data_IF_978276575546
#
_entry.id   IF_978276575546
#
_cell.length_a   1.000
_cell.length_b   1.000
_cell.length_c   1.000
_cell.angle_alpha   90.00
_cell.angle_beta   90.00
_cell.angle_gamma   90.00
#
_symmetry.space_group_name_H-M   'P 1'
#
loop_
_entity.id
_entity.type
_entity.pdbx_description
1 polymer ?
#
# COMPACT_ATOMS: atom_id res chain seq x y z
N UNK A 1 10.06 0.40 -5.44
CA UNK A 1 10.83 0.40 -6.55
C UNK A 1 10.96 2.06 -7.52
N UNK A 2 10.35 3.01 -6.50
CA UNK A 2 10.83 4.04 -7.00
C UNK A 2 11.51 4.65 -5.91
N UNK A 3 12.59 5.68 -6.46
CA UNK A 3 13.44 6.37 -5.60
C UNK A 3 12.46 7.44 -5.04
N UNK A 4 13.17 7.51 -3.41
CA UNK A 4 12.04 8.70 -2.47
C UNK A 4 12.07 10.19 -3.01
N UNK A 5 13.65 10.62 -3.65
CA UNK A 5 13.27 11.92 -4.03
C UNK A 5 11.86 11.88 -4.98
N UNK A 6 11.29 10.87 -5.45
CA UNK A 6 11.39 10.44 -6.79
C UNK A 6 9.03 10.76 -6.24
N UNK A 7 9.10 10.08 -5.23
CA UNK A 7 7.75 10.25 -4.54
C UNK A 7 7.71 11.20 -3.94
N UNK A 8 8.61 12.01 -3.54
CA UNK A 8 8.43 13.62 -3.00
C UNK A 8 7.81 14.30 -3.98
N UNK A 9 8.70 14.50 -5.01
CA UNK A 9 8.47 15.34 -6.37
C UNK A 9 6.76 14.70 -6.96
N UNK A 10 6.97 13.88 -6.61
CA UNK A 10 5.22 12.96 -7.41
C UNK A 10 4.53 13.91 -6.81
N UNK A 11 4.61 13.43 -5.43
CA UNK A 11 3.32 14.39 -4.61
C UNK A 11 3.47 15.68 -4.46
N UNK A 12 4.67 16.41 -4.74
CA UNK A 12 4.79 17.54 -5.27
C UNK A 12 3.90 18.33 -5.89
N UNK A 13 4.11 17.79 -7.22
CA UNK A 13 3.86 17.86 -8.83
C UNK A 13 2.08 18.04 -8.71
N UNK A 14 1.93 16.35 -7.81
CA UNK A 14 0.31 15.90 -8.38
C UNK A 14 -0.74 16.57 -7.45
N UNK A 15 -0.42 17.32 -6.18
CA UNK A 15 -0.90 17.37 -4.81
C UNK A 15 -1.50 16.63 -4.11
N UNK A 16 -1.41 16.98 -2.77
CA UNK A 16 -2.32 16.27 -2.00
C UNK A 16 -3.72 15.28 -2.53
N UNK A 17 -4.65 15.63 -2.99
CA UNK A 17 -5.77 15.35 -3.58
C UNK A 17 -6.49 14.65 -4.50
N UNK A 18 -5.08 14.33 -5.41
CA UNK A 18 -4.78 13.71 -6.70
C UNK A 18 -3.75 12.14 -6.34
N UNK A 19 -2.95 12.63 -5.54
CA UNK A 19 -1.96 11.23 -5.39
C UNK A 19 -2.76 9.79 -5.11
N UNK A 20 -2.48 8.71 -5.54
CA UNK A 20 -2.90 7.69 -5.13
C UNK A 20 -1.81 6.50 -4.88
N UNK A 21 -1.80 5.93 -3.78
CA UNK A 21 -0.72 5.05 -3.59
C UNK A 21 -1.41 3.63 -3.99
N UNK A 22 -0.87 2.87 -5.06
CA UNK A 22 -0.50 1.25 -5.27
C UNK A 22 0.35 0.41 -4.75
N UNK A 23 0.11 -0.67 -4.36
CA UNK A 23 0.93 -1.04 -3.42
C UNK A 23 1.91 -2.36 -4.47
N UNK A 24 1.03 -2.68 -6.03
CA UNK A 24 0.93 -3.61 -7.06
C UNK A 24 1.21 -4.87 -6.08
N UNK A 25 0.79 -5.77 -5.10
CA UNK A 25 1.42 -6.51 -3.92
C UNK A 25 0.80 -7.54 -4.68
N UNK A 26 1.46 -8.55 -5.10
CA UNK A 26 1.70 -9.89 -5.08
C UNK A 26 0.90 -11.01 -3.89
N UNK A 27 0.39 -11.91 -3.68
CA UNK A 27 0.10 -13.19 -2.87
C UNK A 27 0.84 -13.44 -2.26
N UNK A 28 2.20 -12.99 -3.09
CA UNK A 28 3.47 -14.03 -1.81
C UNK A 28 4.00 -13.05 -1.39
N UNK A 29 3.15 -11.75 -0.42
CA UNK A 29 3.91 -10.79 0.34
C UNK A 29 3.66 -11.38 1.70
N UNK A 30 3.48 -12.11 1.97
CA UNK A 30 3.08 -12.79 3.19
C UNK A 30 3.92 -14.66 2.99
N UNK A 31 4.32 -14.75 2.06
CA UNK A 31 5.44 -16.05 2.12
C UNK A 31 6.41 -15.98 2.26
N UNK A 32 7.34 -16.73 2.89
CA UNK A 32 8.93 -17.06 3.17
C UNK A 32 9.64 -16.78 1.89
N UNK A 33 10.80 -15.99 2.50
CA UNK A 33 11.87 -16.02 1.51
C UNK A 33 12.23 -17.43 0.82
N UNK A 34 12.70 -17.20 0.04
CA UNK A 34 13.44 -18.58 -1.15
C UNK A 34 12.23 -19.22 -1.32
N UNK A 35 10.73 -19.16 -1.17
CA UNK A 35 9.76 -20.22 -1.83
C UNK A 35 9.51 -19.71 -3.18
N UNK A 36 8.82 -21.05 -3.78
CA UNK A 36 8.39 -21.01 -5.39
C UNK A 36 7.06 -20.71 -5.82
N UNK A 37 6.56 -19.44 -6.56
CA UNK A 37 5.43 -19.07 -6.43
C UNK A 37 5.08 -19.22 -8.15
N UNK A 38 3.77 -18.98 -8.45
CA UNK A 38 3.06 -18.72 -9.33
C UNK A 38 2.92 -17.53 -9.81
N UNK A 39 2.89 -17.41 -10.75
CA UNK A 39 2.41 -15.63 -11.49
C UNK A 39 1.78 -15.81 -12.97
N UNK A 40 0.75 -16.28 -13.10
CA UNK A 40 0.34 -16.14 -14.73
C UNK A 40 0.70 -17.64 -15.48
N UNK A 41 1.37 -18.74 -14.77
CA UNK A 41 2.01 -19.86 -15.62
C UNK A 41 3.75 -19.12 -15.58
N UNK A 42 3.96 -17.89 -14.76
CA UNK A 42 5.60 -17.93 -14.67
C UNK A 42 5.95 -18.20 -12.92
N UNK A 43 7.24 -18.95 -13.14
CA UNK A 43 7.84 -19.10 -11.69
C UNK A 43 8.44 -18.14 -10.85
N UNK A 44 7.65 -17.37 -9.82
CA UNK A 44 8.69 -16.31 -9.41
C UNK A 44 9.01 -16.63 -7.96
N UNK A 45 10.29 -15.88 -7.90
CA UNK A 45 11.14 -16.49 -6.20
C UNK A 45 11.02 -14.81 -5.45
N UNK A 46 10.75 -15.09 -4.17
CA UNK A 46 11.00 -13.86 -3.41
C UNK A 46 12.48 -13.85 -2.95
N UNK A 47 13.05 -12.57 -3.01
CA UNK A 47 14.62 -12.58 -2.64
C UNK A 47 14.78 -12.19 -1.37
N UNK A 48 16.01 -12.64 -0.42
CA UNK A 48 16.51 -12.01 0.84
C UNK A 48 16.21 -10.24 0.81
N UNK A 49 15.84 -10.07 -0.30
CA UNK A 49 15.93 -8.09 -0.30
C UNK A 49 14.19 -7.94 -0.51
N UNK A 50 13.46 -9.44 -0.31
CA UNK A 50 12.12 -9.15 -0.32
C UNK A 50 11.68 -9.02 -1.26
N UNK A 51 11.98 -8.80 -2.55
CA UNK A 51 11.80 -8.30 -4.16
C UNK A 51 11.31 -9.62 -4.63
N UNK A 52 10.18 -9.64 -5.35
CA UNK A 52 9.90 -10.91 -6.09
C UNK A 52 10.25 -10.70 -7.44
N UNK A 53 10.33 -11.64 -8.18
CA UNK A 53 11.28 -11.65 -9.39
C UNK A 53 11.17 -12.88 -9.82
N UNK A 54 10.71 -13.33 -11.62
CA UNK A 54 10.71 -13.75 -12.53
C UNK A 54 11.57 -14.78 -12.17
N UNK A 55 11.59 -15.90 -12.27
CA UNK A 55 13.19 -17.25 -12.22
C UNK A 55 13.85 -17.46 -13.23
N UNK A 56 13.14 -17.28 -14.04
CA UNK A 56 13.75 -17.34 -15.85
C UNK A 56 14.44 -15.77 -15.95
N UNK A 57 14.12 -14.74 -15.50
CA UNK A 57 14.75 -13.44 -16.57
C UNK A 57 15.75 -12.43 -14.92
N UNK A 58 15.09 -13.05 -13.88
CA UNK A 58 15.45 -11.76 -12.96
C UNK A 58 14.63 -10.69 -12.39
N UNK A 59 13.79 -10.50 -13.68
CA UNK A 59 12.98 -9.32 -13.91
C UNK A 59 12.00 -9.26 -12.69
N UNK A 60 12.23 -8.15 -11.90
CA UNK A 60 11.04 -7.76 -11.06
C UNK A 60 9.42 -8.05 -11.67
N UNK A 61 8.56 -8.99 -10.50
CA UNK A 61 7.89 -9.27 -11.23
C UNK A 61 6.41 -8.49 -9.97
N UNK A 62 5.92 -7.35 -9.76
CA UNK A 62 4.98 -6.72 -8.86
C UNK A 62 5.85 -6.85 -7.71
N UNK A 63 5.33 -6.59 -6.61
CA UNK A 63 5.28 -5.97 -4.99
C UNK A 63 5.35 -7.20 -4.40
N UNK A 64 5.58 -6.91 -2.87
CA UNK A 64 5.73 -7.58 -1.69
C UNK A 64 5.01 -6.74 -0.56
N UNK A 65 5.15 -5.21 -0.98
CA UNK A 65 4.80 -4.16 -0.22
C UNK A 65 3.24 -4.19 0.50
N UNK A 66 2.97 -3.95 1.72
CA UNK A 66 2.38 -3.69 2.18
C UNK A 66 1.89 -2.51 2.46
N UNK A 67 0.51 -1.97 2.60
CA UNK A 67 -0.05 -0.70 2.36
C UNK A 67 0.44 -0.23 3.70
N UNK A 68 0.45 -0.41 4.85
CA UNK A 68 0.96 0.50 5.98
C UNK A 68 2.25 0.51 5.87
N UNK A 69 2.96 -0.61 5.41
CA UNK A 69 4.53 -0.40 5.34
C UNK A 69 4.98 1.04 4.04
N UNK A 70 4.23 0.96 2.55
CA UNK A 70 4.38 1.85 2.08
C UNK A 70 3.89 3.75 2.78
N UNK A 71 2.64 3.43 3.45
CA UNK A 71 2.47 5.01 4.00
C UNK A 71 3.54 5.27 4.91
N UNK A 72 4.16 4.37 5.86
CA UNK A 72 5.62 4.52 6.52
C UNK A 72 6.62 4.92 5.78
N UNK A 73 6.54 4.30 4.24
CA UNK A 73 7.88 4.59 3.78
C UNK A 73 7.98 5.89 3.26
N UNK A 74 6.20 6.83 2.83
CA UNK A 74 6.01 7.60 2.11
C UNK A 74 6.21 8.80 3.11
N UNK A 75 6.10 9.14 4.72
CA UNK A 75 5.72 9.68 5.23
C UNK A 75 7.57 10.11 6.22
N UNK A 76 8.33 8.62 6.20
CA UNK A 76 9.35 8.86 7.49
C UNK A 76 10.76 8.92 6.26
N UNK A 77 10.25 8.47 4.89
CA UNK A 77 11.66 8.36 3.86
C UNK A 77 11.59 9.38 2.64
N UNK A 78 10.22 9.68 2.18
CA UNK A 78 9.92 10.40 0.99
C UNK A 78 9.60 11.60 1.84
N UNK A 79 9.72 11.67 3.02
CA UNK A 79 8.94 13.08 3.80
C UNK A 79 7.90 14.01 3.02
N UNK A 80 6.77 12.25 2.70
CA UNK A 80 5.21 13.45 2.52
C UNK A 80 4.53 13.53 3.71
N UNK A 81 3.66 14.71 3.58
CA UNK A 81 2.69 15.01 4.61
C UNK A 81 2.12 13.92 4.70
N UNK A 82 1.93 13.41 6.23
CA UNK A 82 1.10 12.37 6.61
C UNK A 82 -0.38 12.36 6.26
N UNK A 83 -1.11 13.87 6.03
CA UNK A 83 -2.08 13.99 5.43
C UNK A 83 -2.02 13.33 4.19
N UNK A 84 -1.21 13.80 3.41
CA UNK A 84 -1.27 13.84 1.97
C UNK A 84 -1.17 12.16 1.74
N UNK A 85 0.19 11.73 2.39
CA UNK A 85 -0.05 10.10 2.20
C UNK A 85 -0.91 9.32 2.68
N UNK A 86 -1.84 9.29 3.86
CA UNK A 86 -3.10 9.05 4.24
C UNK A 86 -3.75 9.21 3.06
N UNK A 87 -4.23 10.44 2.48
CA UNK A 87 -5.05 10.48 1.59
C UNK A 87 -5.14 9.99 0.83
N UNK A 88 -3.38 9.36 0.11
CA UNK A 88 -3.08 8.65 -1.08
C UNK A 88 -3.56 7.19 -0.75
N UNK A 89 -3.90 7.07 0.55
CA UNK A 89 -4.03 5.26 0.75
C UNK A 89 -5.80 5.11 0.75
N UNK A 90 -6.46 6.61 1.32
CA UNK A 90 -8.03 6.70 1.48
C UNK A 90 -9.03 7.08 0.61
N UNK A 91 -9.37 8.91 1.05
CA UNK A 91 -9.91 9.28 0.25
C UNK A 91 -9.96 9.28 -1.17
N UNK A 92 -8.25 9.53 -1.75
CA UNK A 92 -8.16 9.75 -3.13
C UNK A 92 -8.36 8.22 -3.90
N UNK A 93 -8.54 7.38 -3.65
CA UNK A 93 -8.71 6.08 -4.26
C UNK A 93 -10.31 6.01 -4.51
N UNK A 94 -10.50 6.44 -2.40
CA UNK A 94 -12.15 6.36 -2.41
C UNK A 94 -13.39 7.68 -4.02
N UNK A 95 -12.27 8.68 -4.00
CA UNK A 95 -13.13 9.55 -5.50
C UNK A 95 -12.35 9.35 -6.60
N UNK A 96 -11.49 8.76 -7.07
CA UNK A 96 -11.10 8.17 -8.32
C UNK A 96 -12.10 6.82 -8.42
N UNK A 97 -12.64 6.10 -7.41
CA UNK A 97 -13.73 4.76 -7.85
C UNK A 97 -15.14 5.63 -7.90
N UNK A 98 -15.23 6.47 -7.01
CA UNK A 98 -16.63 7.39 -6.98
C UNK A 98 -17.41 6.74 -6.11
N UNK A 99 -16.62 6.47 -4.61
CA UNK A 99 -17.37 5.93 -3.66
C UNK A 99 -16.80 6.67 -2.22
N UNK A 100 -16.23 7.91 -2.24
CA UNK A 100 -16.20 9.02 -1.46
C UNK A 100 -17.30 9.40 -0.58
N UNK A 101 -18.61 9.17 -1.06
CA UNK A 101 -19.63 9.21 -0.39
C UNK A 101 -20.25 8.51 1.06
N UNK A 102 -19.12 7.09 1.26
CA UNK A 102 -19.36 6.21 2.12
C UNK A 102 -17.72 5.90 2.29
N UNK A 103 -16.54 5.84 1.58
CA UNK A 103 -15.67 5.08 2.11
C UNK A 103 -14.67 6.14 1.72
N UNK A 104 -13.31 5.94 2.47
CA UNK A 104 -12.40 6.93 2.87
C UNK A 104 -12.65 7.84 3.70
N UNK A 105 -13.35 8.13 4.71
CA UNK A 105 -12.86 8.92 5.93
C UNK A 105 -13.59 8.17 6.99
N UNK A 106 -13.17 8.77 8.26
CA UNK A 106 -13.87 8.07 9.33
C UNK A 106 -15.23 9.01 10.07
N UNK A 107 -16.04 9.21 9.46
CA UNK A 107 -17.06 10.37 9.92
C UNK A 107 -18.32 9.45 10.16
N UNK A 108 -19.36 10.25 10.74
CA UNK A 108 -20.52 9.45 10.81
C UNK A 108 -21.65 9.43 9.11
N UNK A 109 -22.34 8.07 9.46
CA UNK A 109 -23.00 8.20 8.03
C UNK A 109 -21.67 7.34 6.69
N UNK A 110 -20.39 6.68 7.09
CA UNK A 110 -19.62 6.37 6.27
C UNK A 110 -19.72 4.88 6.84
N UNK A 111 -18.57 3.81 5.66
CA UNK A 111 -18.68 2.63 6.48
C UNK A 111 -17.91 2.59 7.63
N UNK A 112 -17.75 1.64 8.04
CA UNK A 112 -16.69 1.64 9.44
C UNK A 112 -15.70 0.65 9.09
N UNK A 113 -15.21 1.23 8.03
CA UNK A 113 -13.87 0.40 7.70
C UNK A 113 -12.49 1.28 8.04
N UNK A 114 -12.31 0.48 9.05
CA UNK A 114 -10.72 1.18 10.02
C UNK A 114 -9.46 0.19 9.99
N UNK A 115 -8.84 0.67 10.17
CA UNK A 115 -7.68 0.34 10.21
C UNK A 115 -6.75 1.32 11.80
N UNK A 116 -6.55 -0.14 12.75
CA UNK A 116 -6.00 1.00 13.93
C UNK A 116 -4.45 0.64 13.67
N UNK A 117 -3.36 1.42 14.07
CA UNK A 117 -2.02 1.19 13.46
C UNK A 117 -1.30 1.50 14.75
N UNK A 118 -0.38 0.75 15.14
CA UNK A 118 0.82 1.05 15.93
C UNK A 118 1.50 2.83 15.39
N UNK A 119 2.59 3.35 16.58
CA UNK A 119 3.15 4.76 16.09
C UNK A 119 4.34 4.68 15.13
N UNK A 120 4.39 3.00 14.84
CA UNK A 120 5.14 2.23 14.36
C UNK A 120 4.54 1.69 13.15
N UNK A 121 3.64 2.09 12.81
CA UNK A 121 2.96 1.86 11.12
C UNK A 121 2.46 -0.39 11.29
N UNK A 122 2.88 -0.74 12.67
CA UNK A 122 2.23 -2.20 12.60
C UNK A 122 0.14 -1.78 12.54
N UNK A 123 0.10 -2.66 12.36
CA UNK A 123 -2.15 -3.40 12.37
C UNK A 123 -1.55 -3.75 13.46
N UNK A 124 -3.01 -3.10 14.19
CA UNK A 124 -3.27 -3.73 15.62
C UNK A 124 -4.36 -4.24 15.45
N UNK A 125 -5.51 -4.12 14.93
CA UNK A 125 -6.52 -4.36 14.51
C UNK A 125 -7.27 -3.31 12.99
N UNK A 126 -7.99 -4.21 12.06
CA UNK A 126 -9.07 -4.02 11.41
C UNK A 126 -10.22 -4.39 11.07
N UNK A 127 -11.04 -3.22 10.72
CA UNK A 127 -12.59 -3.70 10.85
C UNK A 127 -12.59 -3.16 9.54
N UNK A 128 -13.85 -3.84 8.91
CA UNK A 128 -14.67 -4.10 8.07
C UNK A 128 -16.72 -3.72 8.24
N UNK A 129 -16.69 -2.99 7.73
CA UNK A 129 -18.29 -2.62 8.26
C UNK A 129 -18.40 -2.23 9.48
N UNK A 130 -17.61 -2.27 10.21
CA UNK A 130 -17.79 -1.81 11.88
C UNK A 130 -17.56 -3.37 12.49
N UNK A 131 -17.33 -4.66 11.63
CA UNK A 131 -17.02 -5.84 12.03
C UNK A 131 -15.34 -6.20 12.13
N UNK A 132 -14.99 -6.80 13.28
CA UNK A 132 -13.21 -6.63 13.79
C UNK A 132 -13.57 -8.14 12.95
N UNK A 133 -11.79 -8.01 11.98
CA UNK A 133 -11.08 -8.36 11.00
C UNK A 133 -10.02 -9.54 11.79
N UNK A 134 -9.36 -8.45 12.96
CA UNK A 134 -8.39 -8.90 13.59
C UNK A 134 -8.34 -7.71 14.62
#
# INVERSE_FOLDING_TARGET
HSHLAALNNYFTAKGRDFAIMVTDSLRVKSCEPGGRYDLGGHAIEVGKDGLARLKESGTIAGSTLKMNIGLKILVENALVPFDAALGACTINPARFLRVDDRKGKLSAGYDADIVVLSNEYDVLQTYCRGTRQI
#
